data_IF_244788966893
#
_entry.id   IF_244788966893
#
_cell.length_a   1.000
_cell.length_b   1.000
_cell.length_c   1.000
_cell.angle_alpha   90.00
_cell.angle_beta   90.00
_cell.angle_gamma   90.00
#
_symmetry.space_group_name_H-M   'P 1'
#
loop_
_entity.id
_entity.type
_entity.pdbx_description
1 polymer ?
#
# COMPACT_ATOMS: atom_id res chain seq x y z
N UNK A 1 5.86 33.06 -1.42
CA UNK A 1 4.97 32.09 -1.61
C UNK A 1 5.67 30.60 -1.92
N UNK A 2 4.63 29.47 -1.60
CA UNK A 2 5.11 27.94 -2.14
C UNK A 2 3.98 27.72 -3.03
N UNK A 3 4.02 26.94 -4.06
CA UNK A 3 3.19 26.76 -5.09
C UNK A 3 2.77 25.33 -4.07
N UNK A 4 1.08 24.85 -4.69
CA UNK A 4 0.36 23.96 -4.22
C UNK A 4 1.17 22.65 -4.58
N UNK A 5 1.54 22.71 -5.97
CA UNK A 5 2.71 21.77 -6.11
C UNK A 5 4.05 21.56 -5.25
N UNK A 6 4.21 22.30 -5.38
CA UNK A 6 5.49 22.33 -4.46
C UNK A 6 5.23 22.19 -2.67
N UNK A 7 4.48 22.48 -2.32
CA UNK A 7 3.44 21.78 -0.95
C UNK A 7 3.15 20.71 -1.38
N UNK A 8 2.76 20.26 -1.82
CA UNK A 8 2.21 18.85 -2.02
C UNK A 8 3.68 17.68 -1.90
N UNK A 9 4.76 17.94 -2.94
CA UNK A 9 5.62 17.18 -3.19
C UNK A 9 6.69 17.43 -1.76
N UNK A 10 6.60 18.29 -1.17
CA UNK A 10 7.24 18.36 0.41
C UNK A 10 6.86 17.92 1.49
N UNK A 11 5.32 17.40 1.67
CA UNK A 11 5.12 16.19 2.06
C UNK A 11 5.27 15.03 2.08
N UNK A 12 5.53 14.09 0.77
CA UNK A 12 5.93 13.08 1.07
C UNK A 12 7.02 12.67 1.98
N UNK A 13 8.18 12.66 1.99
CA UNK A 13 8.97 12.82 3.34
C UNK A 13 8.58 12.74 4.70
N UNK A 14 7.38 13.68 4.85
CA UNK A 14 6.64 13.74 5.90
C UNK A 14 5.66 12.50 6.27
N UNK A 15 4.84 12.41 5.52
CA UNK A 15 4.18 11.35 5.19
C UNK A 15 4.43 9.71 5.44
N UNK A 16 5.69 9.80 5.06
CA UNK A 16 6.21 8.52 4.76
C UNK A 16 6.64 7.96 6.38
N UNK A 17 6.51 6.64 6.28
CA UNK A 17 6.69 5.59 7.65
C UNK A 17 7.67 4.69 7.31
N UNK A 18 8.33 3.95 8.26
CA UNK A 18 8.75 3.02 8.63
C UNK A 18 8.65 2.09 9.48
N UNK A 19 8.26 1.05 9.40
CA UNK A 19 7.90 -0.44 10.89
C UNK A 19 8.98 -1.38 10.97
N UNK A 20 9.77 -1.19 10.56
CA UNK A 20 10.75 -2.91 9.95
C UNK A 20 10.67 -3.43 11.31
N UNK A 21 10.45 -2.86 12.50
CA UNK A 21 10.06 -3.72 13.61
C UNK A 21 9.00 -2.74 14.90
N UNK A 22 8.57 -3.86 15.50
CA UNK A 22 7.37 -3.66 16.14
C UNK A 22 7.82 -3.78 17.74
N UNK A 23 7.75 -3.04 18.53
CA UNK A 23 7.34 -3.45 20.00
C UNK A 23 6.22 -4.88 20.22
N UNK A 24 6.58 -5.88 21.05
CA UNK A 24 6.44 -6.65 21.55
C UNK A 24 4.76 -6.70 21.75
N UNK A 25 4.48 -5.59 22.12
CA UNK A 25 2.61 -5.36 22.57
C UNK A 25 2.72 -3.71 21.16
N UNK A 26 3.18 -3.89 20.39
CA UNK A 26 2.10 -2.47 19.93
C UNK A 26 1.47 -3.41 18.75
N UNK A 27 0.69 -2.31 18.72
CA UNK A 27 -0.80 -2.72 17.41
C UNK A 27 -0.66 -2.28 15.99
N UNK A 28 0.45 -1.49 15.78
CA UNK A 28 1.60 -1.67 14.49
C UNK A 28 2.05 -2.57 14.35
N UNK A 29 1.75 -3.63 13.03
CA UNK A 29 2.12 -4.08 12.25
C UNK A 29 3.57 -3.97 11.07
N UNK A 30 4.64 -4.84 11.78
CA UNK A 30 5.79 -4.06 10.77
C UNK A 30 5.29 -4.70 9.16
N UNK A 31 5.94 -3.89 8.57
CA UNK A 31 6.04 -3.92 7.13
C UNK A 31 7.92 -3.87 6.72
N UNK A 32 8.01 -4.72 5.29
CA UNK A 32 9.28 -4.54 5.09
C UNK A 32 9.72 -3.34 4.23
N UNK A 33 9.06 -2.46 3.72
CA UNK A 33 9.15 -0.93 3.09
C UNK A 33 8.98 -0.16 3.81
N UNK A 34 9.36 1.08 3.65
CA UNK A 34 8.77 2.62 4.18
C UNK A 34 7.66 2.33 3.12
N UNK A 35 6.43 3.21 3.50
CA UNK A 35 5.05 3.51 2.94
C UNK A 35 4.27 5.01 3.48
N UNK A 36 3.72 5.42 3.13
CA UNK A 36 2.98 6.62 3.09
C UNK A 36 1.66 6.80 3.81
N UNK A 37 1.56 7.58 4.80
CA UNK A 37 0.49 7.38 5.35
C UNK A 37 -0.33 8.78 5.18
N UNK A 38 -2.14 8.49 5.28
CA UNK A 38 -2.84 9.59 4.84
C UNK A 38 -2.48 11.09 5.72
N UNK A 39 -1.84 11.24 6.77
CA UNK A 39 -1.41 12.20 7.49
C UNK A 39 -2.15 12.49 8.84
N UNK A 40 -1.92 13.43 9.98
CA UNK A 40 -2.55 13.99 10.71
C UNK A 40 -2.96 12.57 12.02
N UNK A 41 -4.31 12.22 12.20
CA UNK A 41 -4.39 11.43 13.15
C UNK A 41 -4.03 9.49 12.70
N UNK A 42 -4.28 9.71 11.26
CA UNK A 42 -3.78 7.92 10.61
C UNK A 42 -2.17 8.06 10.36
N UNK A 43 -1.96 7.14 10.72
CA UNK A 43 -0.29 6.66 11.36
C UNK A 43 0.15 5.56 10.55
N UNK A 44 -0.55 4.85 10.37
CA UNK A 44 -0.98 3.15 9.12
C UNK A 44 -1.25 3.65 7.96
N UNK A 45 -0.48 2.38 7.34
CA UNK A 45 -0.68 2.38 5.95
C UNK A 45 -2.31 1.82 6.03
N UNK A 46 -2.95 2.33 5.07
CA UNK A 46 -4.39 2.03 4.74
C UNK A 46 -5.12 1.94 3.69
N UNK A 47 -5.38 0.46 2.96
CA UNK A 47 -5.67 -0.21 1.70
C UNK A 47 -6.09 0.70 0.43
N UNK A 48 -7.12 1.45 0.82
CA UNK A 48 -7.71 1.78 -0.86
C UNK A 48 -7.50 3.12 -0.81
N UNK A 49 -6.92 3.98 0.04
CA UNK A 49 -6.62 5.67 0.52
C UNK A 49 -4.67 5.49 -0.43
N UNK A 50 -4.20 3.65 0.04
CA UNK A 50 -2.54 3.83 -0.60
C UNK A 50 -3.14 4.40 -2.40
N UNK A 51 -3.67 3.52 -2.82
CA UNK A 51 -4.25 3.54 -4.08
C UNK A 51 -3.91 5.32 -4.74
N UNK A 52 -4.79 5.96 -4.24
CA UNK A 52 -4.96 7.40 -4.61
C UNK A 52 -3.28 8.16 -4.35
N UNK A 53 -3.11 7.82 -3.25
CA UNK A 53 -1.51 8.33 -2.87
C UNK A 53 -0.20 8.03 -4.16
N UNK A 54 -0.63 6.78 -4.27
CA UNK A 54 0.40 6.18 -5.38
C UNK A 54 0.22 6.55 -6.76
N UNK A 55 -0.97 7.58 -7.09
CA UNK A 55 -1.16 8.42 -8.39
C UNK A 55 -0.56 8.87 -7.94
N UNK A 56 -0.55 9.82 -6.82
CA UNK A 56 0.31 11.36 -6.98
C UNK A 56 1.60 11.25 -6.78
N UNK A 57 2.40 10.04 -5.92
CA UNK A 57 3.75 9.49 -6.01
C UNK A 57 4.34 9.58 -7.59
N UNK A 58 3.29 8.57 -7.81
CA UNK A 58 3.86 8.42 -9.59
C UNK A 58 3.70 9.62 -10.37
N UNK A 59 2.85 10.33 -10.14
CA UNK A 59 3.00 11.87 -10.96
C UNK A 59 3.86 12.59 -10.46
N UNK A 60 4.58 12.77 -9.15
CA UNK A 60 5.85 13.25 -8.68
C UNK A 60 6.72 12.69 -8.99
N UNK A 61 6.90 11.51 -9.56
CA UNK A 61 8.03 10.90 -9.98
C UNK A 61 8.56 9.85 -9.17
N UNK A 62 8.06 9.36 -7.78
CA UNK A 62 8.66 8.56 -6.72
C UNK A 62 8.35 6.99 -6.99
N UNK A 63 8.71 6.89 -7.93
CA UNK A 63 8.24 5.18 -8.61
C UNK A 63 8.76 4.04 -7.81
N UNK A 64 10.32 4.53 -6.73
CA UNK A 64 10.44 3.78 -5.57
C UNK A 64 9.20 3.79 -4.62
N UNK A 65 9.16 4.62 -4.21
CA UNK A 65 7.97 4.70 -2.92
C UNK A 65 6.27 3.73 -3.75
N UNK A 66 6.22 3.73 -4.72
CA UNK A 66 5.22 3.36 -5.05
C UNK A 66 5.66 1.83 -5.41
N UNK A 67 6.42 1.52 -5.83
CA UNK A 67 7.21 -0.35 -5.76
C UNK A 67 7.04 -0.53 -4.66
N UNK A 68 7.57 0.33 -3.50
CA UNK A 68 7.74 0.02 -1.83
C UNK A 68 6.49 -0.54 -1.20
N UNK A 69 5.45 0.54 -1.52
CA UNK A 69 4.06 0.13 -1.28
C UNK A 69 3.32 -1.12 -1.88
N UNK A 70 3.57 -1.15 -2.98
CA UNK A 70 3.04 -3.05 -3.98
C UNK A 70 3.97 -3.94 -3.11
N UNK A 71 4.77 -3.35 -2.66
CA UNK A 71 5.84 -4.64 -2.25
C UNK A 71 5.35 -5.21 -0.64
N UNK A 72 4.78 -4.19 -0.35
CA UNK A 72 4.43 -4.32 1.20
C UNK A 72 3.25 -4.45 0.81
N UNK A 73 1.86 -4.45 0.13
CA UNK A 73 0.81 -5.00 0.35
C UNK A 73 0.79 -6.43 -0.56
N UNK A 74 1.78 -7.03 -1.12
CA UNK A 74 2.17 -8.53 -1.17
C UNK A 74 2.62 -9.09 -0.40
N UNK A 75 3.33 -8.43 0.19
CA UNK A 75 3.89 -8.93 2.10
C UNK A 75 2.40 -9.11 2.67
N UNK A 76 1.44 -8.21 3.03
CA UNK A 76 0.49 -8.22 3.54
C UNK A 76 -0.39 -9.92 3.16
N UNK A 77 -0.58 -9.90 2.42
CA UNK A 77 -1.14 -11.34 1.36
C UNK A 77 -0.26 -12.12 1.91
N UNK A 78 1.01 -12.60 1.32
CA UNK A 78 1.79 -13.86 2.20
C UNK A 78 1.72 -14.20 3.22
N UNK A 79 1.92 -12.94 4.26
CA UNK A 79 1.47 -12.80 5.68
C UNK A 79 0.47 -13.48 6.33
N UNK A 80 -0.55 -12.50 5.78
CA UNK A 80 -1.91 -12.56 6.52
C UNK A 80 -3.00 -13.23 5.75
N UNK A 81 -2.47 -13.36 4.38
CA UNK A 81 -3.64 -13.77 3.56
C UNK A 81 -4.74 -12.95 2.48
N UNK A 82 -4.40 -12.08 3.12
CA UNK A 82 -5.10 -10.82 2.69
C UNK A 82 -4.55 -9.27 3.04
N UNK A 83 -4.95 -8.60 2.42
CA UNK A 83 -4.80 -6.96 2.57
C UNK A 83 -5.65 -6.29 3.72
N UNK A 84 -5.25 -6.16 5.67
CA UNK A 84 -5.93 -5.40 5.88
C UNK A 84 -6.59 -4.34 5.89
N UNK A 85 -7.65 -3.44 6.38
CA UNK A 85 -8.07 -2.46 6.24
C UNK A 85 -6.71 -1.20 6.46
N UNK A 86 -5.67 -1.35 7.66
CA UNK A 86 -4.51 -0.66 7.68
C UNK A 86 -3.33 -1.53 8.52
N UNK A 87 -2.40 -1.54 8.48
CA UNK A 87 -1.18 -2.25 9.08
C UNK A 87 -1.28 -2.18 10.80
N UNK A 88 -2.53 -2.20 11.09
CA UNK A 88 -2.51 -2.56 12.98
C UNK A 88 -3.13 -4.35 12.71
N UNK A 89 -2.76 -4.66 14.30
CA UNK A 89 -3.60 -5.72 14.66
C UNK A 89 -4.96 -5.91 14.69
N UNK A 90 -5.40 -5.06 14.67
CA UNK A 90 -6.89 -4.90 15.36
C UNK A 90 -7.72 -4.85 13.82
N UNK A 91 -7.25 -5.02 12.82
CA UNK A 91 -7.54 -5.02 11.46
C UNK A 91 -7.38 -6.08 10.85
N UNK A 92 -6.58 -6.88 11.24
CA UNK A 92 -6.59 -8.39 10.38
C UNK A 92 -7.98 -9.18 10.53
N UNK A 93 -8.75 -8.81 11.10
CA UNK A 93 -10.52 -9.44 11.04
C UNK A 93 -10.91 -8.32 9.25
N UNK A 94 -10.61 -8.02 8.95
CA UNK A 94 -11.14 -7.24 7.93
C UNK A 94 -10.64 -6.75 7.03
N UNK A 95 -10.71 -6.12 5.62
CA UNK A 95 -10.24 -6.18 4.37
C UNK A 95 -10.76 -4.43 3.86
N UNK A 96 -10.37 -3.42 3.06
CA UNK A 96 -10.95 -2.72 2.33
C UNK A 96 -11.26 -2.97 0.99
N UNK A 97 -11.94 -2.05 -0.25
CA UNK A 97 -12.17 -2.04 -1.05
C UNK A 97 -11.12 -3.03 -2.05
N UNK A 98 -10.78 -3.59 -2.86
CA UNK A 98 -9.76 -4.07 -3.68
C UNK A 98 -9.17 -3.61 -4.87
N UNK A 99 -8.30 -2.84 -4.33
CA UNK A 99 -6.84 -2.02 -5.60
C UNK A 99 -5.43 -2.62 -5.77
N UNK A 100 -5.19 -4.22 -5.05
CA UNK A 100 -4.29 -4.38 -5.09
C UNK A 100 -3.54 -4.67 -6.66
N UNK A 101 -5.05 -5.31 -7.61
CA UNK A 101 -4.60 -5.32 -9.05
C UNK A 101 -4.26 -3.68 -9.86
N UNK A 102 -5.13 -2.86 -9.58
CA UNK A 102 -5.18 -1.49 -9.58
C UNK A 102 -3.29 -1.15 -9.48
N UNK A 103 -3.25 -1.26 -8.16
CA UNK A 103 -1.51 -0.89 -7.82
C UNK A 103 -0.27 -1.68 -8.79
N UNK A 104 -0.77 -2.43 -8.94
CA UNK A 104 0.50 -3.58 -9.55
C UNK A 104 0.61 -2.91 -11.52
N UNK A 105 -0.81 -2.77 -11.31
CA UNK A 105 -1.06 -2.19 -12.99
C UNK A 105 -0.28 -0.98 -13.17
N UNK A 106 -0.63 0.02 -12.33
CA UNK A 106 0.09 1.42 -12.11
C UNK A 106 2.00 1.34 -12.02
N UNK A 107 1.87 0.50 -11.03
CA UNK A 107 3.87 -0.03 -11.32
C UNK A 107 4.01 -0.61 -12.45
N UNK A 108 3.45 -1.81 -13.39
CA UNK A 108 3.53 -2.04 -14.46
C UNK A 108 3.32 -1.08 -15.57
N UNK A 109 3.03 0.00 -15.80
CA UNK A 109 3.06 1.02 -16.52
C UNK A 109 4.25 1.53 -16.57
N UNK A 110 4.72 1.91 -15.40
CA UNK A 110 6.30 2.34 -15.67
C UNK A 110 7.48 1.08 -15.82
N UNK A 111 7.51 -0.08 -15.12
CA UNK A 111 8.16 -1.30 -14.85
C UNK A 111 8.16 -2.12 -16.47
N UNK A 112 7.21 -2.11 -17.23
CA UNK A 112 6.79 -3.19 -18.21
C UNK A 112 5.62 -4.60 -17.58
N UNK A 113 5.67 -5.33 -18.63
CA UNK A 113 4.46 -6.42 -18.03
C UNK A 113 5.22 -7.51 -17.19
N UNK A 114 6.96 -7.67 -17.07
CA UNK A 114 7.17 -8.60 -16.22
C UNK A 114 7.00 -8.22 -14.45
N UNK A 115 6.29 -6.93 -14.43
CA UNK A 115 5.72 -6.64 -13.11
C UNK A 115 4.35 -7.33 -12.45
N UNK A 116 3.34 -7.42 -13.33
CA UNK A 116 2.17 -8.42 -14.02
C UNK A 116 2.60 -9.81 -13.31
N UNK A 117 3.70 -10.36 -14.02
CA UNK A 117 4.50 -11.64 -13.99
C UNK A 117 4.77 -11.72 -12.31
N UNK A 118 5.59 -10.74 -11.74
CA UNK A 118 5.72 -10.90 -10.66
C UNK A 118 5.09 -10.82 -9.27
N UNK A 119 3.86 -10.06 -9.50
CA UNK A 119 2.96 -9.69 -8.52
C UNK A 119 1.62 -11.03 -8.29
N UNK A 120 1.62 -12.10 -10.03
CA UNK A 120 0.41 -12.80 -9.74
C UNK A 120 0.30 -13.63 -8.86
N UNK A 121 1.14 -14.19 -8.46
CA UNK A 121 1.00 -15.05 -7.06
C UNK A 121 -0.19 -14.29 -5.95
N UNK A 122 -0.11 -12.79 -5.76
CA UNK A 122 -0.37 -12.49 -4.81
C UNK A 122 -1.96 -11.85 -5.21
N UNK A 123 -1.63 -11.09 -6.77
CA UNK A 123 -2.88 -10.98 -7.20
C UNK A 123 -3.83 -12.05 -7.54
N UNK A 124 -3.62 -13.37 -7.63
CA UNK A 124 -4.56 -14.82 -7.26
C UNK A 124 -5.56 -15.09 -5.40
N UNK A 125 -4.11 -14.78 -4.92
CA UNK A 125 -4.57 -14.63 -3.70
C UNK A 125 -5.64 -13.65 -2.74
N UNK A 126 -5.46 -12.38 -3.67
CA UNK A 126 -6.53 -11.18 -3.23
C UNK A 126 -7.77 -11.39 -4.28
N UNK A 127 -8.00 -11.97 -5.02
CA UNK A 127 -9.43 -12.42 -5.85
C UNK A 127 -9.96 -13.02 -5.10
N UNK A 128 -11.42 -12.32 -4.71
CA UNK A 128 -12.53 -13.74 -4.15
C UNK A 128 -12.58 -14.53 -4.66
N UNK A 129 -12.38 -16.38 -4.16
CA UNK A 129 -12.08 -17.12 -4.94
C UNK A 129 -13.31 -18.06 -5.58
N UNK A 130 -14.33 -16.88 -4.97
CA UNK A 130 -15.99 -17.47 -5.69
C UNK A 130 -16.35 -15.72 -5.97
N UNK A 131 -17.15 -15.77 -7.19
CA UNK A 131 -17.81 -14.26 -7.40
C UNK A 131 -18.84 -14.27 -6.24
N UNK A 132 -18.91 -14.07 -4.95
CA UNK A 132 -19.71 -14.29 -4.07
C UNK A 132 -18.74 -12.70 -3.18
N UNK A 133 -19.09 -11.31 -3.19
CA UNK A 133 -19.14 -10.71 -2.26
C UNK A 133 -20.12 -10.88 -1.53
N UNK A 134 -19.70 -11.53 -0.48
CA UNK A 134 -20.35 -11.60 1.39
C UNK A 134 -20.38 -10.18 1.49
N UNK A 135 -21.36 -9.48 1.34
CA UNK A 135 -22.06 -8.18 1.72
C UNK A 135 -22.49 -8.51 3.32
#
# INVERSE_FOLDING_TARGET
>A
DQSLRAHIDSLWPVLTRTSNNANKWDSLLPLPKPYVVPGGRFQELYYWDSYFIMLGLAESGHWDNVRDMVDNFAWEIDTWGHIPNGNRSYYLSRSQPPFFSLMVELLASHDGDKTLVHYLPQLKKDMPVDGRSDT
#
